data_IF_682705319085
#
_entry.id   IF_682705319085
#
_cell.length_a   1.000
_cell.length_b   1.000
_cell.length_c   1.000
_cell.angle_alpha   90.00
_cell.angle_beta   90.00
_cell.angle_gamma   90.00
#
_symmetry.space_group_name_H-M   'P 1'
#
loop_
_entity.id
_entity.type
_entity.pdbx_description
1 polymer ?
#
# COMPACT_ATOMS: atom_id res chain seq x y z
N UNK A 1 -81.16 -19.54 41.65
CA UNK A 1 -79.59 -20.18 41.13
C UNK A 1 -79.03 -19.41 39.58
N UNK A 2 -78.06 -18.37 40.18
CA UNK A 2 -77.24 -17.53 39.27
C UNK A 2 -75.66 -18.17 39.33
N UNK A 3 -75.72 -17.99 37.82
CA UNK A 3 -74.21 -18.90 37.27
C UNK A 3 -73.29 -17.78 37.12
N UNK A 4 -72.28 -18.01 38.12
CA UNK A 4 -71.36 -17.02 37.94
C UNK A 4 -70.49 -17.49 36.47
N UNK A 5 -70.65 -16.69 35.67
CA UNK A 5 -69.04 -16.76 34.44
C UNK A 5 -68.01 -16.32 34.95
N UNK A 6 -67.13 -16.73 35.21
CA UNK A 6 -65.64 -16.50 35.11
C UNK A 6 -64.83 -16.66 33.78
N UNK A 7 -64.62 -15.33 33.50
CA UNK A 7 -63.73 -14.70 32.56
C UNK A 7 -62.31 -14.48 32.64
N UNK A 8 -62.00 -15.42 32.09
CA UNK A 8 -60.27 -15.54 32.35
C UNK A 8 -59.56 -14.69 31.55
N UNK A 9 -58.99 -13.76 31.53
CA UNK A 9 -58.26 -12.87 30.84
C UNK A 9 -56.95 -12.98 30.28
N UNK A 10 -56.98 -13.60 28.91
CA UNK A 10 -55.47 -13.53 28.44
C UNK A 10 -54.59 -12.29 29.01
N UNK A 11 -53.68 -12.11 29.67
CA UNK A 11 -52.63 -11.11 29.17
C UNK A 11 -51.45 -11.69 28.79
N UNK A 12 -51.36 -11.22 27.57
CA UNK A 12 -50.53 -11.66 26.21
C UNK A 12 -49.38 -10.32 26.69
N UNK A 13 -48.35 -11.30 27.35
CA UNK A 13 -47.05 -10.68 28.08
C UNK A 13 -46.15 -10.99 26.64
N UNK A 14 -46.32 -9.51 26.09
CA UNK A 14 -45.31 -8.78 24.75
C UNK A 14 -44.24 -8.95 25.11
N UNK A 15 -42.99 -9.69 25.21
CA UNK A 15 -41.55 -10.09 25.34
C UNK A 15 -41.31 -8.95 24.52
N UNK A 16 -40.79 -8.01 24.76
CA UNK A 16 -40.03 -6.57 23.58
C UNK A 16 -38.46 -6.89 23.92
N UNK A 17 -38.13 -7.86 22.75
CA UNK A 17 -36.59 -7.86 23.13
C UNK A 17 -35.98 -6.36 22.60
N UNK A 18 -36.11 -5.73 23.44
CA UNK A 18 -35.21 -4.70 23.17
C UNK A 18 -33.99 -5.48 22.47
N UNK A 19 -33.68 -5.36 21.47
CA UNK A 19 -32.24 -5.42 21.06
C UNK A 19 -31.64 -4.32 21.36
N UNK A 20 -30.66 -4.52 23.08
CA UNK A 20 -29.47 -3.65 22.99
C UNK A 20 -27.98 -4.42 22.20
N UNK A 21 -27.58 -3.15 21.23
CA UNK A 21 -26.53 -3.25 20.48
C UNK A 21 -25.51 -3.74 22.02
N UNK A 22 -25.16 -4.54 22.30
CA UNK A 22 -24.00 -4.68 23.24
C UNK A 22 -22.84 -4.59 22.55
N UNK A 23 -22.27 -3.48 23.07
CA UNK A 23 -21.00 -3.31 22.16
C UNK A 23 -19.39 -3.92 22.93
N UNK A 24 -20.44 -5.20 23.72
CA UNK A 24 -19.40 -6.22 24.02
C UNK A 24 -19.06 -7.17 22.90
N UNK A 25 -17.62 -7.99 23.05
CA UNK A 25 -17.19 -9.02 22.50
C UNK A 25 -16.73 -9.95 22.65
N UNK A 26 -16.84 -10.94 21.99
CA UNK A 26 -16.44 -12.36 23.16
C UNK A 26 -15.40 -13.29 22.15
N UNK A 27 -14.30 -13.45 23.23
CA UNK A 27 -13.38 -14.43 22.27
C UNK A 27 -13.87 -15.94 22.71
N UNK A 28 -13.98 -16.49 21.58
CA UNK A 28 -14.11 -18.18 22.08
C UNK A 28 -12.57 -19.00 21.17
N UNK A 29 -11.78 -19.46 22.11
CA UNK A 29 -10.26 -20.29 21.37
C UNK A 29 -10.31 -21.24 21.67
N UNK A 30 -9.29 -22.12 21.07
CA UNK A 30 -8.66 -23.40 21.25
C UNK A 30 -7.10 -23.15 20.75
N UNK A 31 -6.26 -23.63 21.52
CA UNK A 31 -4.92 -23.77 21.05
C UNK A 31 -4.41 -25.32 20.61
N UNK A 32 -3.36 -24.78 19.86
CA UNK A 32 -2.62 -26.53 19.65
C UNK A 32 -0.92 -25.99 20.00
N UNK A 33 -0.37 -26.92 20.36
CA UNK A 33 1.01 -26.60 20.97
C UNK A 33 1.20 -26.01 22.01
N UNK A 34 0.19 -25.44 22.98
CA UNK A 34 0.57 -24.64 23.91
C UNK A 34 -0.13 -25.69 25.43
N UNK A 35 0.07 -25.54 26.05
CA UNK A 35 -0.21 -26.13 27.95
C UNK A 35 -1.40 -25.25 29.16
N UNK A 36 -1.89 -25.80 29.20
CA UNK A 36 -2.42 -25.31 30.69
C UNK A 36 -1.80 -24.49 31.68
N UNK A 37 -2.49 -23.20 31.72
CA UNK A 37 -1.79 -22.11 32.42
C UNK A 37 -0.69 -21.23 31.76
N UNK A 38 -0.73 -21.61 30.20
CA UNK A 38 0.15 -20.80 28.98
C UNK A 38 -0.62 -19.70 29.30
N UNK A 39 -0.25 -18.37 29.10
CA UNK A 39 -0.66 -17.23 28.88
C UNK A 39 -0.95 -16.64 27.24
N UNK A 40 -1.74 -16.26 26.48
CA UNK A 40 -2.01 -15.31 25.25
C UNK A 40 -2.10 -13.97 25.70
N UNK A 41 -1.30 -12.87 25.03
CA UNK A 41 -1.52 -11.70 25.23
C UNK A 41 -2.65 -10.98 24.00
N UNK A 42 -3.80 -9.98 24.31
CA UNK A 42 -3.90 -8.90 23.33
C UNK A 42 -3.15 -7.77 23.11
N UNK A 43 -2.62 -7.50 21.86
CA UNK A 43 -1.91 -6.54 21.90
C UNK A 43 -2.63 -5.41 20.60
N UNK A 44 -2.08 -4.23 21.19
CA UNK A 44 -2.92 -2.87 20.26
C UNK A 44 -2.24 -2.69 18.25
N UNK A 45 -2.62 -1.99 18.32
CA UNK A 45 -1.90 -2.18 16.34
C UNK A 45 -0.13 -1.15 16.92
N UNK A 46 0.21 -0.51 18.17
CA UNK A 46 1.23 0.13 18.21
C UNK A 46 1.97 -1.12 19.20
N UNK A 47 1.71 -2.34 19.32
CA UNK A 47 2.20 -3.62 19.95
C UNK A 47 2.55 -3.20 21.40
N UNK A 48 1.40 -2.62 22.01
CA UNK A 48 1.50 -2.34 23.71
C UNK A 48 0.08 -3.73 24.38
N UNK A 49 0.50 -4.84 25.31
CA UNK A 49 -0.19 -5.50 25.88
C UNK A 49 -1.41 -4.81 26.56
N UNK A 50 -2.61 -5.16 25.74
CA UNK A 50 -3.91 -4.42 26.31
C UNK A 50 -4.67 -5.40 27.26
N UNK A 51 -4.36 -6.64 27.29
CA UNK A 51 -5.40 -7.94 27.92
C UNK A 51 -4.47 -9.27 28.23
N UNK A 52 -4.43 -9.90 29.28
CA UNK A 52 -4.12 -11.81 28.72
C UNK A 52 -4.72 -12.51 28.81
N UNK A 53 -4.83 -13.30 28.54
CA UNK A 53 -5.70 -14.75 28.30
C UNK A 53 -4.77 -15.87 28.45
N UNK A 54 -5.58 -16.71 29.83
CA UNK A 54 -5.22 -17.76 30.44
C UNK A 54 -5.84 -19.00 29.66
N UNK A 55 -4.59 -20.29 29.12
CA UNK A 55 -5.37 -21.34 28.64
C UNK A 55 -5.79 -22.24 29.71
N UNK A 56 -7.07 -23.35 29.57
CA UNK A 56 -7.33 -24.13 30.73
C UNK A 56 -7.96 -25.34 29.86
N UNK A 57 -7.18 -26.44 29.66
CA UNK A 57 -7.57 -27.58 28.71
C UNK A 57 -7.72 -27.55 27.66
N UNK A 58 -6.59 -26.62 26.98
CA UNK A 58 -6.42 -26.24 25.44
C UNK A 58 -7.72 -25.45 24.65
N UNK A 59 -8.40 -24.69 25.88
CA UNK A 59 -9.25 -23.82 25.31
C UNK A 59 -9.13 -22.58 25.83
N UNK A 60 -9.63 -21.41 25.43
CA UNK A 60 -9.89 -19.39 26.03
C UNK A 60 -10.44 -19.16 26.17
N UNK A 61 -10.98 -18.15 26.51
CA UNK A 61 -12.03 -17.41 26.46
C UNK A 61 -12.07 -15.73 27.06
N UNK A 62 -12.63 -15.13 26.88
CA UNK A 62 -12.27 -13.68 26.90
C UNK A 62 -13.33 -12.85 26.62
N UNK A 63 -13.82 -11.85 27.75
CA UNK A 63 -14.96 -10.90 27.11
C UNK A 63 -14.58 -9.46 27.11
N UNK A 64 -14.86 -8.63 26.66
CA UNK A 64 -14.44 -7.50 26.86
C UNK A 64 -16.11 -6.02 26.10
N UNK A 65 -15.41 -5.06 26.14
CA UNK A 65 -16.03 -4.09 25.62
C UNK A 65 -15.22 -3.39 24.08
N UNK A 66 -15.94 -3.17 23.43
CA UNK A 66 -15.62 -2.64 21.82
C UNK A 66 -16.02 -1.10 21.91
N UNK A 67 -14.32 -0.34 22.48
CA UNK A 67 -14.80 1.50 22.61
C UNK A 67 -14.73 1.90 20.72
N UNK A 68 -13.84 1.28 20.01
CA UNK A 68 -13.45 1.59 18.37
C UNK A 68 -13.13 0.22 18.22
N UNK A 69 -13.44 -0.25 17.04
CA UNK A 69 -13.35 -1.27 16.48
C UNK A 69 -12.01 -1.28 15.48
N UNK A 70 -11.18 -1.94 16.07
CA UNK A 70 -9.61 -2.03 15.47
C UNK A 70 -8.91 -3.78 15.23
N UNK A 71 -7.79 -3.15 14.63
CA UNK A 71 -7.24 -4.86 14.49
C UNK A 71 -6.13 -5.28 15.72
N UNK A 72 -6.40 -6.09 16.25
CA UNK A 72 -5.45 -6.65 17.53
C UNK A 72 -4.45 -7.89 17.04
N UNK A 73 -3.84 -8.13 17.45
CA UNK A 73 -2.59 -9.67 17.62
C UNK A 73 -3.41 -9.87 19.07
N UNK A 74 -3.33 -11.73 18.65
CA UNK A 74 -3.00 -12.26 19.92
C UNK A 74 -2.21 -13.20 20.03
N UNK A 75 -1.40 -13.27 20.63
CA UNK A 75 -0.12 -13.92 20.87
C UNK A 75 0.66 -14.59 22.13
N UNK A 76 1.60 -15.64 21.66
CA UNK A 76 2.37 -15.88 22.98
C UNK A 76 3.47 -15.49 23.18
N UNK A 77 4.08 -15.31 24.32
CA UNK A 77 5.36 -14.23 25.03
C UNK A 77 6.70 -15.00 24.27
N UNK A 78 6.25 -16.18 24.15
CA UNK A 78 7.51 -17.07 24.08
C UNK A 78 7.41 -17.52 22.34
N UNK A 79 6.67 -16.55 21.96
CA UNK A 79 6.62 -17.76 20.78
C UNK A 79 6.49 -16.52 19.69
N UNK A 80 7.01 -16.09 18.35
CA UNK A 80 7.22 -15.19 17.46
C UNK A 80 5.71 -15.62 16.64
N UNK A 81 4.89 -16.37 16.60
CA UNK A 81 4.08 -16.32 16.03
C UNK A 81 2.31 -15.78 17.09
N UNK A 82 1.57 -14.90 16.25
CA UNK A 82 0.56 -14.49 16.74
C UNK A 82 -0.66 -14.68 15.22
N UNK A 83 -1.84 -14.21 16.00
CA UNK A 83 -3.15 -14.66 15.12
C UNK A 83 -3.77 -12.67 15.17
N UNK A 84 -3.57 -12.19 14.15
CA UNK A 84 -4.71 -10.91 13.58
C UNK A 84 -6.18 -11.26 13.90
N UNK A 85 -7.35 -10.05 14.26
CA UNK A 85 -8.28 -10.01 14.50
C UNK A 85 -8.69 -8.84 14.97
N UNK A 86 -9.96 -8.53 14.38
CA UNK A 86 -11.36 -7.19 14.03
C UNK A 86 -11.22 -7.42 16.10
N UNK A 87 -11.33 -6.61 16.69
CA UNK A 87 -12.11 -6.22 17.70
C UNK A 87 -13.33 -5.41 17.27
N UNK A 88 -14.37 -6.70 17.24
CA UNK A 88 -15.73 -5.86 17.38
C UNK A 88 -16.97 -6.62 17.77
N UNK A 89 -18.38 -6.06 18.12
CA UNK A 89 -19.30 -7.12 18.49
C UNK A 89 -19.57 -8.28 17.90
N UNK A 90 -19.72 -9.25 19.03
CA UNK A 90 -19.88 -10.45 18.53
C UNK A 90 -18.95 -11.47 19.04
N UNK A 91 -19.41 -12.81 18.56
CA UNK A 91 -18.37 -14.13 19.50
C UNK A 91 -17.62 -14.19 18.21
N UNK A 92 -15.99 -13.78 18.68
CA UNK A 92 -14.81 -13.75 17.76
C UNK A 92 -14.15 -15.43 17.66
N UNK A 93 -13.99 -16.59 17.28
CA UNK A 93 -13.22 -17.96 17.21
C UNK A 93 -12.17 -18.12 16.58
N UNK A 94 -11.65 -17.73 17.86
CA UNK A 94 -10.06 -18.08 17.41
C UNK A 94 -9.23 -19.34 17.73
N UNK A 95 -8.89 -20.51 16.42
CA UNK A 95 -7.99 -21.27 16.83
C UNK A 95 -6.36 -20.95 16.50
N UNK A 96 -5.67 -21.06 18.02
CA UNK A 96 -4.64 -20.46 18.09
C UNK A 96 -3.64 -21.53 17.82
N UNK A 97 -2.18 -21.51 16.77
CA UNK A 97 -1.55 -22.53 16.77
C UNK A 97 0.13 -22.11 16.77
N UNK A 98 0.67 -22.45 17.79
CA UNK A 98 1.91 -22.38 18.11
C UNK A 98 3.14 -22.82 16.88
N UNK A 99 2.61 -23.23 15.68
CA UNK A 99 3.54 -23.54 14.34
C UNK A 99 2.76 -22.12 13.37
N UNK A 100 2.35 -21.34 13.82
CA UNK A 100 1.78 -20.24 12.70
C UNK A 100 0.45 -20.44 11.77
N UNK A 101 -0.09 -21.58 12.05
CA UNK A 101 -1.62 -22.23 11.52
C UNK A 101 -3.19 -21.65 12.10
N UNK A 102 -2.63 -20.52 12.58
CA UNK A 102 -3.84 -19.79 13.12
C UNK A 102 -4.90 -19.47 12.45
N UNK A 103 -5.84 -19.35 13.25
CA UNK A 103 -7.47 -19.05 12.19
C UNK A 103 -8.49 -18.39 13.07
N UNK A 104 -8.91 -17.46 12.43
CA UNK A 104 -9.92 -16.36 12.66
C UNK A 104 -11.17 -16.02 11.86
N UNK A 105 -12.45 -16.16 12.75
CA UNK A 105 -13.91 -16.00 12.05
C UNK A 105 -15.01 -15.98 13.04
N UNK A 106 -16.33 -15.89 12.79
CA UNK A 106 -17.35 -15.94 13.72
C UNK A 106 -17.61 -14.34 13.74
N UNK A 107 -17.41 -13.07 13.15
CA UNK A 107 -17.65 -12.08 12.91
C UNK A 107 -17.22 -11.21 11.64
N UNK A 108 -18.33 -10.70 11.09
CA UNK A 108 -17.93 -10.36 9.16
C UNK A 108 -16.56 -9.91 9.18
N UNK A 109 -15.91 -9.00 9.58
CA UNK A 109 -14.69 -8.24 9.79
C UNK A 109 -13.94 -9.57 9.79
N UNK A 110 -13.59 -10.50 10.47
CA UNK A 110 -12.70 -11.29 10.89
C UNK A 110 -13.03 -12.76 9.82
N UNK A 111 -14.22 -13.03 9.22
CA UNK A 111 -14.11 -14.09 8.76
C UNK A 111 -13.33 -13.44 7.24
N UNK A 112 -13.99 -12.19 6.42
CA UNK A 112 -13.21 -11.52 5.90
C UNK A 112 -11.71 -11.53 6.00
N UNK A 113 -10.75 -11.27 6.99
CA UNK A 113 -9.59 -10.98 7.50
C UNK A 113 -9.02 -12.40 6.67
N UNK A 114 -9.73 -13.60 7.53
CA UNK A 114 -9.30 -15.22 7.40
C UNK A 114 -9.42 -15.40 5.61
N UNK A 115 -9.93 -15.15 5.45
CA UNK A 115 -9.99 -15.01 3.90
C UNK A 115 -9.18 -14.40 3.11
N UNK A 116 -8.51 -13.05 3.58
CA UNK A 116 -7.78 -12.52 3.00
C UNK A 116 -6.00 -13.47 3.48
N UNK A 117 -6.00 -13.84 4.53
CA UNK A 117 -4.75 -14.61 5.09
C UNK A 117 -4.86 -15.83 3.95
N UNK A 118 -5.50 -16.53 4.00
CA UNK A 118 -5.33 -17.91 2.96
C UNK A 118 -5.38 -17.27 1.88
N UNK A 119 -5.72 -16.59 1.29
CA UNK A 119 -5.39 -15.80 -0.32
C UNK A 119 -3.76 -15.68 -0.06
N UNK A 120 -3.15 -14.66 0.96
CA UNK A 120 -1.86 -14.16 0.91
C UNK A 120 -1.35 -15.56 1.15
N UNK A 121 -1.55 -16.64 2.12
CA UNK A 121 -0.87 -17.82 1.97
C UNK A 121 -0.82 -18.77 0.43
N UNK A 122 -2.67 -18.95 -0.13
CA UNK A 122 -1.91 -19.44 -1.15
C UNK A 122 -1.22 -18.64 -2.16
N UNK A 123 -1.56 -17.40 -2.63
CA UNK A 123 -0.66 -16.78 -3.63
C UNK A 123 0.98 -16.46 -3.22
N UNK A 124 1.50 -16.60 -1.98
CA UNK A 124 2.73 -16.52 -1.81
C UNK A 124 3.19 -18.25 -1.76
N UNK A 125 2.76 -18.93 -2.05
CA UNK A 125 2.70 -20.53 -2.28
C UNK A 125 3.67 -20.52 -3.73
N UNK A 126 1.94 -20.07 -4.21
CA UNK A 126 2.74 -20.10 -5.85
C UNK A 126 3.90 -19.24 -6.14
N UNK A 127 3.70 -18.33 -5.31
CA UNK A 127 5.00 -16.95 -6.09
C UNK A 127 6.74 -17.74 -5.62
N UNK A 128 6.37 -18.67 -4.70
CA UNK A 128 7.35 -19.87 -3.86
C UNK A 128 7.91 -20.39 -5.22
N UNK A 129 6.57 -21.57 -5.57
CA UNK A 129 6.78 -22.17 -6.25
C UNK A 129 7.50 -22.08 -8.17
N UNK A 130 6.66 -20.95 -8.34
CA UNK A 130 7.21 -20.07 -9.61
C UNK A 130 8.88 -19.99 -9.71
N UNK A 131 9.39 -19.16 -8.04
CA UNK A 131 10.96 -18.75 -7.99
C UNK A 131 11.71 -20.18 -8.00
N UNK A 132 11.17 -21.05 -7.31
CA UNK A 132 12.03 -22.42 -7.08
C UNK A 132 12.13 -23.37 -8.48
N UNK A 133 11.24 -22.47 -9.57
CA UNK A 133 11.77 -23.17 -11.31
C UNK A 133 12.59 -22.30 -11.75
N UNK A 134 12.56 -21.21 -11.58
CA UNK A 134 13.94 -20.26 -11.78
C UNK A 134 15.05 -20.40 -11.00
N UNK A 135 15.82 -21.40 -11.65
CA UNK A 135 17.64 -20.77 -11.55
C UNK A 135 18.09 -19.78 -12.37
N UNK A 136 18.22 -19.05 -11.42
CA UNK A 136 18.51 -17.91 -12.12
C UNK A 136 19.84 -17.89 -13.33
N UNK A 137 21.28 -18.58 -13.01
CA UNK A 137 22.20 -18.59 -13.50
C UNK A 137 22.03 -19.93 -14.71
N UNK A 138 21.33 -20.34 -14.86
CA UNK A 138 20.62 -21.30 -16.10
C UNK A 138 19.77 -20.86 -16.93
N UNK A 139 19.01 -19.94 -16.83
CA UNK A 139 18.25 -19.20 -17.37
C UNK A 139 18.72 -17.74 -18.59
N UNK A 140 17.81 -18.41 -20.05
CA UNK A 140 18.24 -16.97 -20.58
C UNK A 140 17.38 -15.89 -20.62
N UNK A 141 17.86 -14.94 -21.38
CA UNK A 141 16.74 -13.95 -20.96
C UNK A 141 15.45 -13.53 -21.00
N UNK A 142 15.30 -14.57 -22.18
CA UNK A 142 13.86 -15.31 -22.77
C UNK A 142 13.04 -15.52 -21.72
N UNK A 143 13.76 -16.60 -20.82
CA UNK A 143 12.73 -17.07 -19.71
C UNK A 143 13.31 -16.47 -18.87
N UNK A 144 13.96 -15.27 -18.05
CA UNK A 144 13.95 -14.88 -16.99
C UNK A 144 12.56 -14.01 -16.96
N UNK A 145 12.38 -13.22 -18.35
CA UNK A 145 11.31 -12.34 -18.65
C UNK A 145 10.18 -12.82 -18.43
N UNK A 146 9.81 -14.48 -19.01
CA UNK A 146 8.55 -15.44 -19.05
C UNK A 146 8.07 -15.59 -18.08
N UNK A 147 9.34 -15.82 -16.36
CA UNK A 147 8.94 -15.60 -15.35
C UNK A 147 8.35 -14.41 -14.51
N UNK A 148 9.17 -13.37 -15.09
CA UNK A 148 8.96 -12.09 -14.36
C UNK A 148 7.62 -11.79 -14.93
N UNK A 149 7.15 -12.08 -16.35
CA UNK A 149 5.81 -11.75 -16.32
C UNK A 149 4.73 -12.82 -15.98
N UNK A 150 5.25 -13.95 -15.81
CA UNK A 150 3.98 -14.74 -15.07
C UNK A 150 4.06 -14.16 -13.39
N UNK A 151 4.69 -13.89 -12.50
CA UNK A 151 4.79 -13.19 -11.06
C UNK A 151 4.06 -11.83 -11.48
N UNK A 152 4.35 -10.92 -12.53
CA UNK A 152 3.07 -9.96 -12.78
C UNK A 152 1.77 -10.55 -12.85
N UNK A 153 1.55 -11.41 -13.71
CA UNK A 153 0.09 -12.18 -13.38
C UNK A 153 -0.67 -12.63 -12.13
N UNK A 154 0.16 -13.48 -11.83
CA UNK A 154 0.04 -13.44 -9.85
C UNK A 154 0.01 -12.60 -9.60
N UNK A 155 0.38 -11.40 -9.15
CA UNK A 155 0.40 -10.11 -8.42
C UNK A 155 -1.09 -9.60 -8.28
N UNK A 156 -1.63 -9.55 -10.04
CA UNK A 156 -2.45 -8.91 -10.26
C UNK A 156 -3.37 -9.98 -10.20
N UNK A 157 -3.46 -11.01 -10.26
CA UNK A 157 -4.82 -12.08 -10.03
C UNK A 157 -4.96 -11.90 -8.74
N UNK A 158 -4.21 -11.85 -7.76
CA UNK A 158 -3.66 -11.49 -5.88
C UNK A 158 -4.56 -10.14 -5.55
N UNK A 159 -4.62 -9.55 -6.42
CA UNK A 159 -4.61 -8.44 -6.31
C UNK A 159 -6.31 -7.85 -6.62
N UNK A 160 -6.88 -8.44 -7.81
CA UNK A 160 -8.21 -8.46 -7.66
C UNK A 160 -8.86 -9.02 -6.95
N UNK A 161 -8.58 -10.09 -6.07
CA UNK A 161 -9.62 -10.63 -5.29
C UNK A 161 -9.22 -10.08 -4.23
N UNK A 162 -7.96 -9.12 -3.61
CA UNK A 162 -8.13 -8.41 -2.62
C UNK A 162 -9.40 -7.26 -2.34
N UNK A 163 -9.00 -6.35 -4.57
CA UNK A 163 -9.92 -5.58 -4.34
C UNK A 163 -11.75 -6.14 -4.01
N UNK A 164 -12.11 -7.46 -5.22
CA UNK A 164 -13.39 -7.92 -4.57
C UNK A 164 -13.69 -7.96 -3.45
N UNK A 165 -12.73 -8.89 -2.32
CA UNK A 165 -13.00 -8.88 -0.79
C UNK A 165 -12.93 -7.48 -0.15
N UNK A 166 -12.30 -6.33 -0.70
CA UNK A 166 -12.66 -5.12 0.25
C UNK A 166 -14.11 -4.36 -0.28
N UNK A 167 -14.55 -4.64 -1.77
CA UNK A 167 -16.10 -4.16 -1.93
C UNK A 167 -16.76 -5.14 -1.70
N UNK A 168 -16.69 -6.27 -0.76
CA UNK A 168 -17.80 -7.25 -0.55
C UNK A 168 -17.77 -6.81 1.15
N UNK A 169 -16.66 -6.49 1.61
CA UNK A 169 -16.53 -5.84 2.78
C UNK A 169 -16.82 -4.27 3.37
N UNK A 170 -17.28 -3.57 2.27
CA UNK A 170 -16.84 -2.25 2.57
C UNK A 170 -17.73 -1.17 3.58
N UNK A 171 -18.93 -2.18 3.95
CA UNK A 171 -19.93 -2.05 5.37
C UNK A 171 -18.82 -2.14 6.50
N UNK A 172 -17.80 -2.85 6.69
CA UNK A 172 -17.02 -3.31 7.92
C UNK A 172 -15.77 -2.46 8.24
N UNK A 173 -15.43 -2.88 9.13
CA UNK A 173 -13.70 -2.52 9.73
C UNK A 173 -12.78 -3.09 8.69
N UNK A 174 -12.73 -4.18 8.21
CA UNK A 174 -12.07 -5.08 7.32
C UNK A 174 -11.69 -4.46 6.09
N UNK A 175 -13.30 -3.93 5.52
CA UNK A 175 -13.15 -3.29 3.88
C UNK A 175 -12.47 -2.47 4.37
N UNK A 176 -12.94 -1.64 5.42
CA UNK A 176 -12.04 -0.08 5.42
C UNK A 176 -10.34 -0.51 5.55
N UNK A 177 -9.99 -1.28 6.48
CA UNK A 177 -8.87 -1.41 6.08
C UNK A 177 -8.16 -2.05 5.19
N UNK A 178 -8.76 -2.22 4.31
CA UNK A 178 -8.18 -3.11 3.30
C UNK A 178 -8.29 -1.74 2.09
N UNK A 179 -9.33 -1.16 2.26
CA UNK A 179 -8.63 0.59 1.32
C UNK A 179 -7.87 1.23 1.63
N UNK A 180 -7.63 1.23 2.72
CA UNK A 180 -6.62 2.61 3.32
C UNK A 180 -5.08 1.92 3.18
N UNK A 181 -4.86 1.09 3.21
CA UNK A 181 -3.83 0.14 3.12
C UNK A 181 -2.99 0.02 2.16
N UNK A 182 -4.19 -0.54 0.71
CA UNK A 182 -3.69 -0.76 -0.25
C UNK A 182 -3.05 0.16 -1.31
N UNK A 183 -1.94 0.21 -2.09
CA UNK A 183 -1.01 1.18 -2.22
C UNK A 183 -1.55 1.53 -3.34
N UNK A 184 -1.91 3.17 -3.72
CA UNK A 184 -2.82 4.02 -4.93
C UNK A 184 -1.41 4.01 -6.17
N UNK A 185 -1.50 3.64 -7.24
CA UNK A 185 -1.30 3.32 -8.64
C UNK A 185 -1.76 2.92 -9.76
N UNK A 186 -0.66 2.83 -10.48
CA UNK A 186 -1.92 1.85 -11.55
C UNK A 186 -2.07 0.85 -11.74
N UNK A 187 -0.88 0.14 -11.06
CA UNK A 187 -1.03 -1.21 -11.07
C UNK A 187 -1.71 -2.08 -9.64
N UNK A 188 -2.27 -1.20 -8.71
CA UNK A 188 -2.64 -1.77 -7.81
C UNK A 188 -4.13 -1.12 -7.92
N UNK A 189 -4.21 -0.08 -6.71
CA UNK A 189 -5.55 0.72 -6.67
C UNK A 189 -5.35 1.85 -7.51
N UNK A 190 -6.10 1.46 -8.54
CA UNK A 190 -6.21 3.12 -9.08
C UNK A 190 -6.99 4.35 -8.67
N UNK A 191 -6.76 5.58 -8.82
CA UNK A 191 -7.46 6.90 -8.28
C UNK A 191 -9.25 6.50 -8.39
N UNK A 192 -9.33 6.31 -9.57
CA UNK A 192 -10.85 5.63 -9.85
C UNK A 192 -11.40 4.94 -9.07
N UNK A 193 -10.79 3.47 -8.99
CA UNK A 193 -11.66 2.37 -8.23
C UNK A 193 -11.25 2.87 -6.79
N UNK A 194 -10.39 3.57 -6.03
CA UNK A 194 -10.11 3.83 -4.68
C UNK A 194 -11.22 5.28 -4.11
N UNK A 195 -11.60 5.79 -5.10
CA UNK A 195 -12.66 6.91 -5.23
C UNK A 195 -14.16 6.21 -5.24
N UNK A 196 -14.08 4.94 -5.91
CA UNK A 196 -15.22 4.59 -6.04
C UNK A 196 -15.55 3.78 -5.02
N UNK A 197 -14.72 2.64 -4.37
CA UNK A 197 -14.94 2.17 -2.85
C UNK A 197 -15.30 2.89 -1.90
N UNK A 198 -14.56 4.49 -1.56
CA UNK A 198 -14.65 5.29 -0.68
C UNK A 198 -16.12 5.42 -0.87
N UNK A 199 -16.79 6.22 -2.11
CA UNK A 199 -18.29 6.22 -2.41
C UNK A 199 -18.99 5.11 -1.37
N UNK A 200 -18.47 4.39 -1.98
CA UNK A 200 -19.51 3.03 -1.39
C UNK A 200 -19.72 2.74 0.28
N UNK A 201 -18.04 3.39 0.90
CA UNK A 201 -18.20 3.29 2.27
C UNK A 201 -19.50 4.16 2.98
N UNK A 202 -20.05 2.88 4.46
CA UNK A 202 -20.97 3.75 5.21
C UNK A 202 -20.03 5.62 5.59
N UNK A 203 -21.04 6.14 5.91
CA UNK A 203 -20.41 7.36 6.53
C UNK A 203 -19.42 7.73 7.67
N UNK A 204 -20.13 6.54 8.49
CA UNK A 204 -18.86 6.36 9.85
C UNK A 204 -17.54 6.75 9.16
N UNK A 205 -17.26 5.61 8.07
CA UNK A 205 -15.74 5.51 7.68
C UNK A 205 -15.48 7.23 6.67
N UNK A 206 -16.29 7.41 6.09
CA UNK A 206 -15.87 8.45 4.99
C UNK A 206 -15.51 9.47 5.69
N UNK A 207 -15.77 9.67 6.93
CA UNK A 207 -15.50 10.76 8.23
C UNK A 207 -14.12 10.25 8.98
N UNK A 208 -13.40 9.32 8.92
CA UNK A 208 -12.47 9.36 9.09
C UNK A 208 -11.21 9.99 8.43
N UNK A 209 -10.14 9.74 9.48
CA UNK A 209 -8.87 11.01 9.02
C UNK A 209 -8.39 10.24 7.92
N UNK A 210 -7.98 8.92 7.92
CA UNK A 210 -7.68 8.10 6.75
C UNK A 210 -7.81 8.40 5.82
N UNK A 211 -9.29 8.46 5.73
CA UNK A 211 -9.74 8.34 4.14
C UNK A 211 -9.72 9.85 3.86
N UNK A 212 -9.72 10.94 4.71
CA UNK A 212 -9.62 12.26 4.13
C UNK A 212 -7.96 12.32 3.17
N UNK A 213 -6.99 11.60 4.19
CA UNK A 213 -5.84 11.48 3.60
C UNK A 213 -5.55 10.76 2.41
N UNK A 214 -6.28 9.74 2.35
CA UNK A 214 -5.99 8.95 1.11
C UNK A 214 -7.21 10.10 0.00
N UNK A 215 -8.27 10.80 0.01
CA UNK A 215 -8.64 11.61 -0.86
C UNK A 215 -7.77 12.58 -1.12
N UNK A 216 -7.19 13.43 -0.50
CA UNK A 216 -5.81 13.97 -0.44
C UNK A 216 -4.63 13.25 -1.73
N UNK A 217 -4.45 12.12 -1.25
CA UNK A 217 -3.15 11.56 -1.82
C UNK A 217 -4.24 11.11 -3.43
N UNK A 218 -5.09 10.70 -3.62
CA UNK A 218 -6.07 10.63 -4.87
C UNK A 218 -5.76 11.42 -5.68
N UNK A 219 -6.60 13.09 -5.48
CA UNK A 219 -6.25 14.21 -6.08
C UNK A 219 -4.91 14.32 -6.63
N UNK A 220 -3.79 14.20 -5.55
CA UNK A 220 -2.19 14.45 -5.64
C UNK A 220 -2.22 13.91 -6.87
N UNK A 221 -2.58 12.17 -7.24
CA UNK A 221 -2.00 11.60 -7.92
C UNK A 221 -2.86 11.82 -9.22
N UNK A 222 -4.03 12.61 -9.16
CA UNK A 222 -4.94 12.40 -10.41
C UNK A 222 -4.17 14.14 -11.05
N UNK A 223 -3.69 15.03 -10.65
CA UNK A 223 -3.26 16.34 -10.72
C UNK A 223 -1.66 15.89 -11.39
N UNK A 224 -1.22 14.75 -10.98
CA UNK A 224 0.12 13.94 -11.84
C UNK A 224 -0.21 13.22 -12.78
N UNK A 225 -1.21 12.98 -13.12
CA UNK A 225 -1.34 11.73 -14.51
C UNK A 225 -1.02 12.64 -16.14
N UNK A 226 -0.96 11.57 -16.72
CA UNK A 226 -0.51 12.12 -17.66
C UNK A 226 -1.35 12.61 -18.82
N UNK A 227 -1.12 13.89 -19.44
CA UNK A 227 -1.84 14.75 -20.35
C UNK A 227 -2.09 16.12 -18.95
N UNK A 228 -2.01 16.00 -17.95
CA UNK A 228 -2.00 17.33 -16.92
C UNK A 228 -0.22 18.02 -17.24
N UNK A 229 -0.79 19.28 -16.65
CA UNK A 229 0.51 20.62 -16.92
C UNK A 229 0.97 20.27 -15.22
N UNK A 230 2.57 20.33 -15.54
CA UNK A 230 2.99 20.70 -13.96
C UNK A 230 2.55 21.96 -13.49
N UNK A 231 3.05 22.49 -12.00
CA UNK A 231 3.45 23.93 -11.91
C UNK A 231 4.66 24.36 -11.95
N UNK A 232 5.50 25.29 -12.02
CA UNK A 232 6.43 25.58 -11.90
C UNK A 232 7.04 25.58 -10.58
N UNK A 233 7.88 25.43 -10.34
CA UNK A 233 9.21 25.29 -8.95
C UNK A 233 10.79 25.58 -9.19
N UNK A 234 10.85 25.78 -8.59
CA UNK A 234 12.93 26.34 -8.78
C UNK A 234 13.38 25.28 -7.22
N UNK A 235 14.41 25.35 -7.71
CA UNK A 235 15.47 24.17 -6.77
C UNK A 235 17.05 24.66 -7.21
N UNK A 236 17.63 24.23 -6.68
CA UNK A 236 19.24 25.02 -6.13
C UNK A 236 19.86 24.05 -7.09
N UNK A 237 20.89 24.50 -8.16
CA UNK A 237 22.27 24.05 -8.57
C UNK A 237 23.02 23.90 -8.39
N UNK A 238 23.89 23.00 -8.69
CA UNK A 238 25.28 22.79 -7.99
C UNK A 238 26.26 23.51 -7.45
N UNK A 239 26.03 25.07 -8.25
CA UNK A 239 26.87 26.38 -7.83
C UNK A 239 26.17 27.16 -7.27
N UNK A 240 24.95 26.81 -6.85
CA UNK A 240 24.19 27.84 -5.94
C UNK A 240 22.95 28.46 -6.76
N UNK A 241 23.08 28.24 -7.95
CA UNK A 241 22.25 29.56 -8.55
C UNK A 241 20.55 28.64 -8.69
N UNK A 242 19.47 29.94 -8.32
CA UNK A 242 17.92 28.91 -8.76
C UNK A 242 18.35 28.79 -9.88
N UNK A 243 17.36 27.66 -10.11
CA UNK A 243 16.93 26.98 -11.16
C UNK A 243 15.34 26.58 -11.57
N UNK A 244 14.88 27.53 -11.99
CA UNK A 244 12.98 27.74 -12.64
C UNK A 244 12.82 26.15 -13.36
N UNK A 245 12.11 25.28 -13.11
CA UNK A 245 11.98 24.03 -13.80
C UNK A 245 11.85 24.23 -15.25
N UNK A 246 10.43 24.88 -15.34
CA UNK A 246 9.57 25.72 -16.38
C UNK A 246 10.79 25.97 -17.36
N UNK A 247 11.51 27.22 -16.87
CA UNK A 247 12.17 27.79 -17.58
C UNK A 247 13.32 27.36 -18.42
N UNK A 248 13.57 26.04 -18.07
CA UNK A 248 14.79 24.87 -18.70
C UNK A 248 13.54 23.67 -19.48
N UNK A 249 12.62 23.61 -19.11
CA UNK A 249 11.54 22.52 -20.01
C UNK A 249 10.87 23.47 -21.39
N UNK A 250 10.95 24.96 -21.00
CA UNK A 250 10.32 25.13 -22.26
C UNK A 250 11.54 25.78 -23.24
N UNK A 251 12.87 24.88 -23.14
CA UNK A 251 13.92 25.34 -24.16
C UNK A 251 14.16 24.05 -25.10
N UNK A 252 13.09 22.48 -24.37
CA UNK A 252 13.19 21.67 -25.15
C UNK A 252 11.71 21.15 -25.83
N UNK A 253 11.76 20.31 -27.05
CA UNK A 253 10.82 20.38 -27.43
C UNK A 253 10.21 19.00 -26.08
N UNK A 254 10.85 17.70 -26.15
CA UNK A 254 10.55 17.18 -24.63
C UNK A 254 11.57 17.28 -23.36
N UNK A 255 11.40 17.06 -22.47
CA UNK A 255 12.43 16.81 -21.18
C UNK A 255 12.11 15.63 -20.32
N UNK A 256 12.73 15.02 -19.72
CA UNK A 256 13.14 14.27 -18.42
C UNK A 256 12.99 14.49 -17.40
N UNK A 257 12.50 14.72 -16.19
CA UNK A 257 12.69 14.96 -14.91
C UNK A 257 13.11 13.44 -14.35
N UNK A 258 14.40 13.30 -14.19
CA UNK A 258 15.48 12.17 -13.73
C UNK A 258 15.25 12.46 -12.21
N UNK A 259 14.76 11.69 -11.18
CA UNK A 259 15.04 11.31 -9.44
C UNK A 259 16.05 10.45 -9.55
N UNK A 260 16.91 11.21 -8.81
CA UNK A 260 18.05 10.16 -8.48
C UNK A 260 18.77 10.64 -7.18
N UNK A 261 19.61 9.62 -6.82
CA UNK A 261 20.86 10.08 -5.87
C UNK A 261 22.18 9.58 -6.07
N UNK A 262 23.17 10.03 -5.09
CA UNK A 262 24.62 9.69 -5.46
C UNK A 262 24.77 7.95 -4.77
N UNK A 263 23.84 8.07 -3.87
CA UNK A 263 23.90 6.70 -2.70
C UNK A 263 22.90 5.74 -3.51
N UNK A 264 22.49 5.45 -4.82
CA UNK A 264 21.34 5.22 -5.18
C UNK A 264 21.97 4.20 -6.09
N UNK A 265 22.47 2.98 -6.07
CA UNK A 265 22.76 1.75 -6.59
C UNK A 265 22.77 1.69 -7.88
N UNK A 266 20.91 1.66 -8.05
CA UNK A 266 20.28 1.25 -9.59
C UNK A 266 19.89 2.54 -10.53
N UNK A 267 20.08 4.00 -9.27
CA UNK A 267 20.48 4.82 -10.50
C UNK A 267 22.10 4.96 -11.14
N UNK A 268 22.95 4.94 -10.44
CA UNK A 268 24.38 4.45 -10.72
C UNK A 268 24.78 3.77 -12.24
N UNK A 269 23.88 2.72 -12.08
CA UNK A 269 24.19 1.23 -13.03
C UNK A 269 23.32 1.75 -14.30
N UNK A 270 21.83 2.74 -14.28
CA UNK A 270 21.02 3.20 -15.19
C UNK A 270 21.86 4.40 -15.85
N UNK A 271 22.40 5.48 -15.41
CA UNK A 271 23.03 6.36 -15.61
C UNK A 271 24.07 6.76 -16.84
N UNK A 272 24.88 5.56 -17.45
CA UNK A 272 25.58 5.23 -18.52
C UNK A 272 24.60 4.92 -19.85
N UNK A 273 23.37 4.58 -19.90
CA UNK A 273 22.35 4.17 -20.86
C UNK A 273 21.33 6.10 -20.63
N UNK A 274 21.71 6.50 -19.64
CA UNK A 274 21.16 8.09 -20.03
C UNK A 274 21.79 9.12 -20.53
N UNK A 275 23.17 8.78 -20.15
CA UNK A 275 24.62 9.60 -20.72
C UNK A 275 24.24 9.54 -22.20
N UNK A 276 24.18 8.47 -22.44
CA UNK A 276 24.31 7.64 -24.35
C UNK A 276 23.05 8.48 -24.78
N UNK A 277 21.59 8.26 -24.27
CA UNK A 277 20.03 8.89 -24.79
C UNK A 277 20.34 10.48 -24.63
N UNK A 278 21.06 11.21 -23.70
CA UNK A 278 21.20 12.66 -24.32
C UNK A 278 22.10 12.80 -25.47
N UNK A 279 23.24 12.05 -25.37
CA UNK A 279 24.08 12.70 -26.48
C UNK A 279 23.23 12.50 -27.60
N UNK A 280 22.59 11.26 -27.64
CA UNK A 280 21.91 11.04 -29.20
C UNK A 280 21.04 11.97 -29.65
N UNK A 281 19.96 12.24 -27.97
CA UNK A 281 18.69 13.27 -28.28
C UNK A 281 18.68 14.71 -27.92
N UNK A 282 19.55 15.06 -27.22
CA UNK A 282 19.63 16.50 -27.26
C UNK A 282 19.80 17.24 -28.27
N UNK A 283 20.28 17.05 -29.59
CA UNK A 283 20.29 17.54 -30.69
C UNK A 283 18.74 17.90 -31.46
N UNK A 284 18.29 16.65 -30.91
CA UNK A 284 17.11 16.62 -31.52
C UNK A 284 16.09 17.50 -30.59
N UNK A 285 16.17 18.19 -29.78
CA UNK A 285 15.29 18.40 -28.88
C UNK A 285 14.73 18.18 -27.28
N UNK A 286 15.63 16.66 -27.17
CA UNK A 286 15.81 16.08 -25.54
C UNK A 286 16.44 16.93 -24.80
N UNK A 287 15.55 17.11 -23.55
CA UNK A 287 16.03 18.20 -22.11
C UNK A 287 16.33 16.73 -21.16
N UNK A 288 17.06 17.12 -20.12
CA UNK A 288 17.06 15.90 -19.13
C UNK A 288 17.39 17.09 -18.02
N UNK A 289 16.46 17.34 -16.74
CA UNK A 289 16.89 17.76 -15.46
C UNK A 289 16.96 16.89 -14.14
N UNK A 290 18.00 16.46 -13.73
CA UNK A 290 18.55 15.35 -12.65
C UNK A 290 18.05 16.21 -11.17
N UNK A 291 17.17 15.57 -10.65
CA UNK A 291 16.47 16.15 -9.24
C UNK A 291 16.83 15.12 -8.76
N UNK A 292 18.16 15.75 -7.50
CA UNK A 292 18.80 14.63 -6.83
C UNK A 292 17.34 14.83 -4.93
N UNK A 293 18.15 13.72 -4.72
CA UNK A 293 17.63 13.08 -3.05
C UNK A 293 18.45 12.91 -1.96
N UNK A 294 19.73 13.67 -2.77
CA UNK A 294 20.72 13.29 -2.06
C UNK A 294 21.14 14.73 -0.42
N UNK A 295 21.18 14.49 0.68
CA UNK A 295 21.58 15.23 1.37
C UNK A 295 23.14 15.99 1.91
N UNK A 296 23.79 15.08 1.00
CA UNK A 296 25.22 15.95 1.19
C UNK A 296 25.02 16.32 0.06
N UNK A 297 25.73 17.87 0.12
CA UNK A 297 25.90 18.28 -1.33
C UNK A 297 27.69 18.04 -2.38
N UNK A 298 28.08 17.64 -1.46
CA UNK A 298 29.69 17.10 -1.62
C UNK A 298 29.99 15.73 -2.81
N UNK A 299 29.19 15.12 -2.19
CA UNK A 299 29.05 13.53 -2.29
C UNK A 299 28.09 13.70 -3.74
N UNK A 300 27.05 14.54 -3.74
CA UNK A 300 25.93 14.89 -4.85
C UNK A 300 27.20 15.21 -6.21
N UNK A 301 27.68 16.42 -6.12
CA UNK A 301 28.59 17.26 -6.98
C UNK A 301 29.78 16.13 -7.51
N UNK A 302 30.24 15.31 -6.83
CA UNK A 302 31.52 14.55 -6.78
C UNK A 302 30.69 13.58 -7.85
N UNK A 303 29.50 12.87 -7.40
CA UNK A 303 28.85 12.16 -8.49
C UNK A 303 28.31 12.76 -9.76
N UNK A 304 27.48 13.52 -10.01
CA UNK A 304 27.82 14.38 -11.12
C UNK A 304 28.41 14.31 -11.87
N UNK A 305 30.14 15.03 -11.72
CA UNK A 305 31.61 14.83 -12.23
C UNK A 305 31.76 13.49 -12.82
N UNK A 306 31.90 12.49 -11.42
CA UNK A 306 31.81 11.11 -11.94
C UNK A 306 31.17 10.46 -12.72
N UNK A 307 29.87 10.80 -12.83
CA UNK A 307 29.36 9.81 -13.86
C UNK A 307 29.22 10.62 -15.43
N UNK A 308 29.36 12.19 -15.59
CA UNK A 308 29.67 12.91 -16.60
C UNK A 308 28.15 13.25 -16.87
N UNK A 309 27.27 13.60 -16.09
CA UNK A 309 26.20 14.56 -15.73
C UNK A 309 26.27 15.84 -16.45
N UNK A 310 26.04 16.02 -17.71
CA UNK A 310 26.44 17.35 -18.80
C UNK A 310 24.71 17.76 -18.57
N UNK A 311 23.49 17.20 -18.27
CA UNK A 311 22.74 18.03 -18.17
C UNK A 311 22.45 19.01 -16.77
N UNK A 312 21.07 19.53 -16.50
CA UNK A 312 20.94 20.59 -15.68
C UNK A 312 20.68 19.86 -14.57
N UNK A 313 21.29 20.09 -13.32
CA UNK A 313 21.15 19.34 -11.92
C UNK A 313 20.54 20.61 -10.48
N UNK A 314 19.83 20.15 -10.21
CA UNK A 314 19.12 19.97 -9.00
C UNK A 314 18.82 19.76 -7.89
N UNK A 315 18.91 20.10 -6.56
CA UNK A 315 18.70 19.37 -5.60
C UNK A 315 18.12 20.96 -4.20
N UNK A 316 17.31 20.07 -3.24
CA UNK A 316 17.09 21.09 -2.21
C UNK A 316 17.88 20.29 -1.09
N UNK A 317 18.58 19.20 -1.40
CA UNK A 317 19.62 18.47 0.07
C UNK A 317 18.70 17.99 0.97
N UNK A 318 17.30 17.57 1.01
CA UNK A 318 16.09 16.99 1.70
C UNK A 318 16.36 16.10 2.07
N UNK A 319 16.63 14.79 1.10
CA UNK A 319 16.53 13.15 0.95
C UNK A 319 15.10 12.93 0.51
N UNK A 320 14.62 12.19 1.02
CA UNK A 320 13.11 12.06 0.71
C UNK A 320 12.53 13.00 1.80
N UNK A 321 12.46 13.83 1.95
CA UNK A 321 11.78 14.95 2.50
C UNK A 321 11.86 16.20 1.41
N UNK A 322 12.57 15.85 0.55
CA UNK A 322 12.38 16.60 -0.98
C UNK A 322 11.04 17.29 -1.16
N UNK A 323 11.19 18.54 -1.30
CA UNK A 323 9.66 18.98 -1.76
C UNK A 323 9.31 18.57 -3.03
N UNK A 324 9.87 18.24 -4.27
CA UNK A 324 9.61 17.65 -5.25
C UNK A 324 9.37 16.02 -5.00
N UNK A 325 10.27 15.32 -4.51
CA UNK A 325 9.78 13.91 -4.08
C UNK A 325 8.06 14.02 -3.72
N UNK A 326 7.86 14.63 -2.55
CA UNK A 326 7.14 14.86 -2.09
C UNK A 326 5.74 15.50 -3.06
N UNK A 327 5.87 15.94 -3.90
CA UNK A 327 4.76 16.55 -5.03
C UNK A 327 4.71 15.72 -5.92
N UNK A 328 5.82 14.99 -6.04
CA UNK A 328 5.66 14.20 -7.78
C UNK A 328 5.37 12.80 -6.87
N UNK A 329 4.90 12.27 -5.76
CA UNK A 329 4.94 11.26 -5.06
C UNK A 329 5.94 9.94 -5.16
N UNK A 330 7.41 10.88 -5.23
CA UNK A 330 8.65 9.94 -5.90
C UNK A 330 8.76 9.03 -4.17
N UNK A 331 8.21 7.68 -4.91
CA UNK A 331 8.81 6.79 -3.43
C UNK A 331 9.87 6.06 -3.66
N UNK A 332 10.12 5.47 -4.62
CA UNK A 332 11.55 5.07 -5.13
C UNK A 332 12.35 5.63 -6.00
N UNK A 333 13.58 5.66 -6.24
CA UNK A 333 14.56 6.05 -7.17
C UNK A 333 15.33 4.81 -7.54
N UNK A 334 15.26 5.16 -9.14
CA UNK A 334 15.09 6.21 -10.03
C UNK A 334 13.86 6.32 -10.37
N UNK A 335 13.15 7.46 -10.62
CA UNK A 335 11.74 7.73 -10.76
C UNK A 335 11.97 8.73 -11.93
N UNK A 336 11.21 8.69 -13.11
CA UNK A 336 11.13 9.48 -14.25
C UNK A 336 9.63 10.05 -14.66
N UNK A 337 9.67 10.88 -15.39
CA UNK A 337 8.42 12.45 -15.57
C UNK A 337 9.03 12.64 -16.71
N UNK A 338 8.38 12.47 -18.38
CA UNK A 338 8.82 13.20 -19.56
C UNK A 338 7.47 13.80 -19.40
N UNK A 339 8.07 15.44 -19.66
CA UNK A 339 7.22 16.99 -20.42
C UNK A 339 7.33 17.11 -21.60
N UNK A 340 6.61 17.90 -22.08
CA UNK A 340 6.23 18.28 -23.09
C UNK A 340 7.16 19.53 -23.32
N UNK A 341 7.23 20.37 -23.90
CA UNK A 341 7.40 22.09 -23.95
C UNK A 341 6.71 22.59 -23.11
N UNK A 342 5.52 22.62 -22.53
CA UNK A 342 4.28 23.54 -21.93
C UNK A 342 4.40 22.73 -20.32
N UNK A 343 5.21 21.43 -19.95
CA UNK A 343 5.22 20.76 -19.08
C UNK A 343 4.14 20.14 -19.16
N UNK A 344 3.22 19.64 -19.70
CA UNK A 344 2.11 18.41 -19.72
C UNK A 344 2.82 17.38 -19.41
N UNK A 345 2.63 16.65 -18.73
CA UNK A 345 3.17 15.42 -18.44
C UNK A 345 2.67 14.23 -19.73
N UNK A 346 3.91 13.46 -20.33
CA UNK A 346 3.15 12.53 -21.44
C UNK A 346 3.62 11.07 -21.37
N UNK A 347 4.66 11.20 -19.95
CA UNK A 347 4.81 9.83 -19.72
C UNK A 347 5.14 9.93 -17.98
N UNK A 348 5.46 8.51 -17.85
CA UNK A 348 6.05 8.69 -16.05
C UNK A 348 6.43 7.26 -15.92
N UNK A 349 7.88 6.87 -15.00
CA UNK A 349 8.15 5.64 -14.85
C UNK A 349 9.05 4.57 -15.61
N UNK A 350 9.16 5.46 -16.99
CA UNK A 350 9.46 4.96 -17.82
C UNK A 350 11.43 4.76 -17.86
N UNK A 351 11.51 3.79 -17.79
CA UNK A 351 13.03 2.74 -17.48
C UNK A 351 13.96 2.59 -18.66
N UNK A 352 14.97 2.68 -18.85
CA UNK A 352 16.36 1.69 -19.75
C UNK A 352 15.27 1.99 -21.57
N UNK A 353 15.33 0.34 -21.77
CA UNK A 353 15.05 0.29 -23.14
C UNK A 353 13.12 0.76 -23.34
N UNK A 354 12.72 0.97 -22.26
CA UNK A 354 10.93 1.24 -22.60
C UNK A 354 11.25 2.83 -22.56
N UNK A 355 12.37 3.99 -21.83
CA UNK A 355 12.33 5.40 -21.71
C UNK A 355 12.95 5.77 -23.41
N UNK A 356 14.16 4.89 -23.28
CA UNK A 356 14.82 4.82 -24.78
C UNK A 356 14.09 4.47 -26.20
N UNK A 357 13.26 4.02 -25.96
CA UNK A 357 12.01 3.48 -26.96
C UNK A 357 10.96 5.16 -27.39
N UNK A 358 10.57 5.40 -26.22
CA UNK A 358 9.51 6.24 -26.27
C UNK A 358 10.27 7.38 -26.89
N UNK A 359 11.64 7.98 -26.00
CA UNK A 359 12.08 9.05 -26.74
C UNK A 359 12.63 9.24 -28.13
N UNK A 360 13.18 8.14 -28.23
CA UNK A 360 12.93 7.87 -30.17
C UNK A 360 11.82 7.79 -30.89
N UNK A 361 10.77 7.41 -30.25
CA UNK A 361 9.32 7.83 -31.17
C UNK A 361 8.78 9.07 -30.75
N UNK A 362 9.20 10.07 -29.94
CA UNK A 362 8.33 11.08 -29.70
C UNK A 362 9.75 12.58 -30.29
N UNK A 363 10.92 11.86 -30.82
CA UNK A 363 11.73 12.80 -31.61
C UNK A 363 12.25 12.46 -32.82
N UNK A 364 11.77 11.52 -33.41
CA UNK A 364 12.02 10.71 -34.95
C UNK A 364 10.60 11.51 -35.53
#
# INVERSE_FOLDING_TARGET
>A
MKIHKLSIGLTSLALFFSACHSNSYKIEGTTEGMSDGDTLFIVDAFGNPTDTITISNGKFEYEGEVDSAALYLLGAPASMNSVSFFKEPGTIKIHFSADGNSKVSGTKANDGLQIFEDINTEYAKKAEELMMTAKPDELTEAQQMAIFQQYKNLQKEMLDKILELASDNIDNEFGYYLVVNIPINEEALTPEKASELIEKMPEKFKKRQLIKELRERISAYQDLAVGKEIKDFTLTTPDGAPLSIMSEVSKHKITVLDFWASWCNPCRREMPNIVKLYKDYQPKGLGIIGISLDEDADEWKKAIKSMGLTWPQVSDLKGWQSEPAKRFQVRAIPFTIVLDNNGKIIAKELRGVELENFIKQQLN
#
